data_IF_707718269685
#
_entry.id   IF_707718269685
#
_cell.length_a   1.000
_cell.length_b   1.000
_cell.length_c   1.000
_cell.angle_alpha   90.00
_cell.angle_beta   90.00
_cell.angle_gamma   90.00
#
_symmetry.space_group_name_H-M   'P 1'
#
loop_
_entity.id
_entity.type
_entity.pdbx_description
1 polymer ?
#
# COMPACT_ATOMS: atom_id res chain seq x y z
N UNK A 1 -24.60 6.60 -24.67
CA UNK A 1 -25.73 8.13 -24.19
C UNK A 1 -26.67 7.61 -24.61
N UNK A 2 -26.80 7.44 -25.91
CA UNK A 2 -28.26 7.29 -26.69
C UNK A 2 -29.40 6.81 -26.42
N UNK A 3 -29.31 5.74 -25.37
CA UNK A 3 -30.26 4.65 -25.32
C UNK A 3 -30.07 5.25 -23.58
N UNK A 4 -32.05 5.40 -22.88
CA UNK A 4 -32.12 5.75 -21.24
C UNK A 4 -32.54 4.30 -21.45
N UNK A 5 -31.74 3.44 -20.21
CA UNK A 5 -31.84 2.36 -19.96
C UNK A 5 -31.97 2.75 -18.45
N UNK A 6 -33.41 1.91 -17.65
CA UNK A 6 -33.56 1.14 -16.79
C UNK A 6 -33.54 0.19 -16.24
N UNK A 7 -32.19 -0.15 -16.54
CA UNK A 7 -31.70 -1.64 -16.12
C UNK A 7 -30.99 -1.91 -15.00
N UNK A 8 -31.01 -3.25 -14.23
CA UNK A 8 -30.41 -3.28 -12.57
C UNK A 8 -29.33 -4.46 -13.20
N UNK A 9 -29.65 -5.07 -14.31
CA UNK A 9 -28.50 -6.88 -14.45
C UNK A 9 -27.15 -6.44 -15.61
N UNK A 10 -26.94 -4.81 -16.02
CA UNK A 10 -25.63 -4.82 -16.75
C UNK A 10 -25.24 -5.82 -17.60
N UNK A 11 -25.33 -5.95 -19.11
CA UNK A 11 -24.86 -6.79 -19.99
C UNK A 11 -23.26 -6.26 -20.40
N UNK A 12 -22.59 -6.64 -20.79
CA UNK A 12 -21.50 -6.55 -21.57
C UNK A 12 -21.95 -5.93 -22.79
N UNK A 13 -21.13 -5.04 -23.41
CA UNK A 13 -21.77 -4.71 -24.82
C UNK A 13 -21.13 -5.57 -26.16
N UNK A 14 -21.90 -5.86 -27.00
CA UNK A 14 -22.07 -6.90 -28.01
C UNK A 14 -20.26 -7.20 -28.64
N UNK A 15 -19.87 -5.94 -28.65
CA UNK A 15 -18.09 -5.58 -28.95
C UNK A 15 -17.46 -6.56 -27.92
N UNK A 16 -18.39 -6.53 -26.85
CA UNK A 16 -16.69 -6.99 -25.99
C UNK A 16 -17.11 -8.27 -25.90
N UNK A 17 -17.90 -9.11 -25.83
CA UNK A 17 -18.95 -10.19 -25.95
C UNK A 17 -18.01 -10.92 -27.43
N UNK A 18 -18.01 -10.07 -28.94
CA UNK A 18 -17.72 -10.99 -29.47
C UNK A 18 -15.93 -10.50 -29.71
N UNK A 19 -15.13 -10.26 -28.79
CA UNK A 19 -13.54 -9.95 -28.69
C UNK A 19 -13.72 -11.26 -27.55
N UNK A 20 -13.62 -12.17 -26.79
CA UNK A 20 -13.55 -12.53 -25.85
C UNK A 20 -14.01 -13.64 -26.91
N UNK A 21 -15.05 -14.00 -27.76
CA UNK A 21 -15.52 -15.06 -28.90
C UNK A 21 -14.23 -15.59 -29.84
N UNK A 22 -14.05 -14.14 -30.38
CA UNK A 22 -12.80 -14.47 -31.18
C UNK A 22 -11.22 -15.12 -30.71
N UNK A 23 -11.04 -14.38 -29.64
CA UNK A 23 -9.99 -14.84 -28.46
C UNK A 23 -9.94 -16.66 -28.68
N UNK A 24 -11.45 -17.23 -28.74
CA UNK A 24 -11.40 -18.65 -28.30
C UNK A 24 -11.32 -19.13 -29.76
N UNK A 25 -12.40 -18.73 -29.87
CA UNK A 25 -12.76 -19.55 -31.26
C UNK A 25 -11.81 -19.35 -33.20
N UNK A 26 -11.93 -17.91 -32.90
CA UNK A 26 -11.35 -17.55 -34.82
C UNK A 26 -9.68 -17.34 -34.16
N UNK A 27 -9.30 -17.03 -33.17
CA UNK A 27 -7.81 -16.50 -33.00
C UNK A 27 -7.43 -18.25 -32.37
N UNK A 28 -8.44 -19.04 -31.78
CA UNK A 28 -8.00 -20.06 -31.25
C UNK A 28 -6.61 -19.98 -30.23
N UNK A 29 -7.25 -19.11 -29.50
CA UNK A 29 -6.08 -19.08 -28.04
C UNK A 29 -6.13 -20.28 -27.20
N UNK A 30 -4.43 -20.64 -26.81
CA UNK A 30 -4.28 -21.74 -26.18
C UNK A 30 -4.60 -21.13 -24.54
N UNK A 31 -4.48 -19.67 -24.12
CA UNK A 31 -4.05 -19.01 -23.00
C UNK A 31 -4.36 -17.35 -23.96
N UNK A 32 -4.96 -16.40 -22.18
CA UNK A 32 -4.76 -14.96 -22.25
C UNK A 32 -4.10 -14.83 -21.23
N UNK A 33 -3.17 -13.94 -21.64
CA UNK A 33 -2.61 -13.16 -20.29
C UNK A 33 -3.27 -11.60 -20.30
N UNK A 34 -3.65 -11.29 -19.03
CA UNK A 34 -4.62 -10.11 -18.86
C UNK A 34 -2.78 -9.05 -17.90
N UNK A 35 -2.93 -7.93 -18.00
CA UNK A 35 -2.34 -6.75 -16.90
C UNK A 35 -3.40 -6.00 -16.40
N UNK A 36 -3.27 -5.22 -15.44
CA UNK A 36 -4.04 -4.95 -14.73
C UNK A 36 -4.26 -5.27 -13.82
N UNK A 37 -4.64 -4.77 -12.61
CA UNK A 37 -5.69 -4.98 -11.39
C UNK A 37 -7.10 -4.58 -11.60
N UNK A 38 -7.60 -4.31 -12.56
CA UNK A 38 -9.24 -3.76 -12.46
C UNK A 38 -9.44 -4.21 -13.92
N UNK A 39 -9.28 -5.73 -14.23
CA UNK A 39 -9.51 -6.17 -15.15
C UNK A 39 -11.36 -6.32 -15.25
N UNK A 40 -12.11 -5.95 -16.41
CA UNK A 40 -13.81 -5.85 -17.09
C UNK A 40 -14.68 -7.06 -16.78
N UNK A 41 -13.20 -8.03 -16.98
CA UNK A 41 -14.17 -9.31 -17.02
C UNK A 41 -14.67 -10.20 -15.65
N UNK A 42 -13.29 -9.91 -14.94
CA UNK A 42 -14.17 -10.46 -13.31
C UNK A 42 -15.05 -9.41 -12.64
N UNK A 43 -15.19 -8.69 -12.92
CA UNK A 43 -16.37 -7.46 -12.34
C UNK A 43 -17.86 -7.54 -13.04
N UNK A 44 -17.45 -7.95 -14.18
CA UNK A 44 -18.74 -8.37 -15.28
C UNK A 44 -20.00 -9.12 -14.76
N UNK A 45 -21.57 -8.91 -14.51
CA UNK A 45 -22.40 -9.25 -13.76
C UNK A 45 -22.60 -10.86 -13.24
N UNK A 46 -22.56 -11.16 -12.22
CA UNK A 46 -23.02 -12.60 -12.04
C UNK A 46 -22.45 -13.07 -10.48
N UNK A 47 -22.86 -14.01 -9.66
CA UNK A 47 -22.37 -14.50 -8.36
C UNK A 47 -21.19 -14.21 -8.01
N UNK A 48 -21.24 -13.77 -6.60
CA UNK A 48 -19.57 -13.15 -5.72
C UNK A 48 -18.73 -14.59 -6.04
N UNK A 49 -19.09 -16.07 -6.14
CA UNK A 49 -18.04 -16.68 -6.56
C UNK A 49 -18.59 -18.08 -6.71
N UNK A 50 -18.27 -19.18 -7.48
CA UNK A 50 -19.17 -20.17 -7.71
C UNK A 50 -19.36 -20.18 -9.00
N UNK A 51 -19.40 -19.20 -10.16
CA UNK A 51 -20.13 -19.09 -11.41
C UNK A 51 -20.55 -20.06 -11.79
N UNK A 52 -21.77 -19.64 -12.77
CA UNK A 52 -22.80 -20.35 -13.88
C UNK A 52 -22.82 -20.16 -14.74
N UNK A 53 -23.07 -20.93 -15.58
CA UNK A 53 -23.01 -20.99 -17.44
C UNK A 53 -24.37 -19.37 -17.46
N UNK A 54 -24.63 -18.85 -16.26
CA UNK A 54 -25.82 -17.49 -16.48
C UNK A 54 -24.82 -16.27 -16.30
N UNK A 55 -23.97 -16.51 -15.35
CA UNK A 55 -22.54 -15.52 -15.09
C UNK A 55 -21.65 -14.96 -16.13
N UNK A 56 -21.36 -13.67 -16.51
CA UNK A 56 -20.95 -12.97 -17.51
C UNK A 56 -19.40 -13.63 -17.45
N UNK A 57 -18.77 -13.38 -16.28
CA UNK A 57 -16.99 -13.64 -16.66
C UNK A 57 -17.09 -15.15 -17.36
N UNK A 58 -18.06 -16.54 -16.67
CA UNK A 58 -17.78 -17.19 -17.19
C UNK A 58 -18.03 -17.91 -18.72
N UNK A 59 -19.33 -16.78 -18.85
CA UNK A 59 -19.78 -16.73 -20.34
C UNK A 59 -19.05 -16.27 -21.23
N UNK A 60 -18.19 -15.08 -20.89
CA UNK A 60 -17.59 -14.59 -21.66
C UNK A 60 -15.62 -15.44 -22.03
N UNK A 61 -15.31 -15.34 -20.75
CA UNK A 61 -13.69 -16.37 -20.97
C UNK A 61 -14.04 -18.16 -21.55
N UNK A 62 -15.22 -18.55 -20.78
CA UNK A 62 -15.15 -20.58 -20.73
C UNK A 62 -13.92 -21.06 -19.93
N UNK A 63 -13.28 -22.26 -21.05
CA UNK A 63 -12.52 -22.86 -20.60
C UNK A 63 -10.87 -22.40 -20.93
N UNK A 64 -10.75 -21.13 -21.36
CA UNK A 64 -9.59 -20.14 -21.83
C UNK A 64 -8.65 -20.33 -20.54
N UNK A 65 -7.47 -20.58 -20.27
CA UNK A 65 -6.53 -20.51 -19.85
C UNK A 65 -6.48 -18.94 -19.56
N UNK A 66 -6.79 -18.76 -18.25
CA UNK A 66 -6.88 -16.91 -17.99
C UNK A 66 -5.22 -16.89 -17.41
N UNK A 67 -4.44 -15.95 -17.27
CA UNK A 67 -3.35 -15.97 -16.90
C UNK A 67 -3.20 -14.62 -16.42
N UNK A 68 -2.81 -13.61 -15.01
CA UNK A 68 -2.75 -12.35 -14.96
C UNK A 68 -1.48 -12.00 -14.51
N UNK A 69 -0.99 -10.81 -14.75
CA UNK A 69 0.35 -10.23 -14.21
C UNK A 69 -0.20 -9.80 -13.15
N UNK A 70 -0.28 -9.58 -11.82
CA UNK A 70 -1.16 -8.85 -11.02
C UNK A 70 -0.12 -7.98 -9.60
N UNK A 71 -0.19 -6.77 -9.15
CA UNK A 71 0.93 -6.62 -7.96
C UNK A 71 1.14 -7.55 -6.58
N UNK A 72 1.79 -7.36 -6.10
CA UNK A 72 1.55 -8.06 -5.44
C UNK A 72 1.53 -7.63 -4.03
N UNK A 73 0.91 -6.29 -4.05
CA UNK A 73 0.06 -5.76 -3.39
C UNK A 73 -1.50 -5.59 -3.09
N UNK A 74 -1.98 -5.61 -4.45
CA UNK A 74 -3.15 -6.44 -4.49
C UNK A 74 -3.97 -7.41 -4.48
N UNK A 75 -3.96 -8.32 -3.11
CA UNK A 75 -4.69 -9.47 -3.45
C UNK A 75 -6.10 -9.49 -3.09
N UNK A 76 -6.67 -8.49 -3.14
CA UNK A 76 -8.22 -8.28 -2.90
C UNK A 76 -8.71 -8.59 -4.20
N UNK A 77 -8.69 -7.46 -4.96
CA UNK A 77 -9.07 -7.58 -6.35
C UNK A 77 -8.87 -8.60 -6.92
N UNK A 78 -7.34 -9.33 -6.87
CA UNK A 78 -6.48 -10.55 -7.69
C UNK A 78 -7.47 -11.97 -7.13
N UNK A 79 -8.52 -11.74 -5.71
CA UNK A 79 -9.14 -12.34 -5.42
C UNK A 79 -10.33 -12.95 -5.96
N UNK A 80 -10.60 -11.56 -6.35
CA UNK A 80 -12.00 -11.41 -7.50
C UNK A 80 -11.84 -12.02 -8.41
N UNK A 81 -10.79 -12.15 -9.44
CA UNK A 81 -10.39 -12.38 -10.80
C UNK A 81 -9.86 -14.32 -10.37
N UNK A 82 -9.67 -14.29 -9.54
CA UNK A 82 -9.45 -15.51 -8.79
C UNK A 82 -10.69 -16.47 -9.12
N UNK A 83 -11.41 -15.94 -8.32
CA UNK A 83 -12.74 -16.85 -8.42
C UNK A 83 -13.92 -16.41 -9.34
N UNK A 84 -13.88 -15.46 -9.52
CA UNK A 84 -14.84 -15.56 -10.91
C UNK A 84 -14.26 -15.36 -12.23
N UNK A 85 -13.02 -15.31 -12.63
CA UNK A 85 -13.01 -15.60 -14.21
C UNK A 85 -11.36 -16.45 -14.30
N UNK A 86 -11.90 -17.79 -12.65
CA UNK A 86 -10.49 -18.69 -12.83
C UNK A 86 -8.78 -18.25 -13.04
N UNK A 87 -8.80 -17.17 -13.01
CA UNK A 87 -7.15 -16.27 -12.93
C UNK A 87 -6.01 -17.15 -12.45
N UNK A 88 -5.22 -17.25 -12.86
CA UNK A 88 -3.80 -17.91 -12.20
C UNK A 88 -2.84 -16.04 -12.12
N UNK A 89 -2.70 -15.66 -10.52
CA UNK A 89 -1.70 -14.54 -10.54
C UNK A 89 -0.58 -14.70 -10.41
N UNK A 90 0.09 -14.66 -11.75
CA UNK A 90 1.42 -14.26 -11.44
C UNK A 90 1.83 -12.33 -10.71
N UNK A 91 2.46 -12.87 -9.77
CA UNK A 91 3.06 -11.90 -8.62
C UNK A 91 4.27 -10.74 -9.54
N UNK A 92 4.03 -9.49 -9.74
CA UNK A 92 4.96 -8.94 -10.00
C UNK A 92 5.28 -7.65 -8.98
N UNK A 93 6.48 -6.92 -8.56
CA UNK A 93 7.11 -6.23 -7.32
C UNK A 93 6.06 -4.84 -7.47
N UNK A 94 5.85 -4.10 -6.89
CA UNK A 94 5.77 -2.87 -7.05
C UNK A 94 6.94 -2.04 -7.29
N UNK A 95 6.42 -0.91 -7.93
CA UNK A 95 7.70 -0.09 -8.43
C UNK A 95 8.25 0.95 -7.09
N UNK A 96 9.17 0.86 -6.96
CA UNK A 96 10.71 1.16 -6.22
C UNK A 96 9.71 2.13 -5.52
N UNK A 97 10.22 2.55 -4.29
CA UNK A 97 9.50 3.74 -3.45
C UNK A 97 10.73 4.56 -2.79
N UNK A 98 10.89 6.16 -3.05
CA UNK A 98 11.83 6.95 -2.51
C UNK A 98 11.00 8.06 -1.64
N UNK A 99 11.54 8.86 -0.94
CA UNK A 99 11.12 10.33 -0.27
C UNK A 99 10.82 10.84 -1.55
N UNK A 100 9.41 11.29 -0.55
CA UNK A 100 8.68 12.59 -1.59
C UNK A 100 9.62 13.85 -1.86
N UNK A 101 10.40 14.07 -0.95
CA UNK A 101 11.59 15.32 -1.15
C UNK A 101 11.12 16.28 -0.94
N UNK A 102 11.26 17.80 -1.22
CA UNK A 102 11.10 19.30 -1.28
C UNK A 102 11.34 19.57 -2.42
N UNK A 103 10.32 20.53 -2.96
CA UNK A 103 10.54 21.29 -4.26
C UNK A 103 10.50 22.89 -4.14
N UNK A 104 10.42 23.45 -4.72
CA UNK A 104 10.62 25.05 -4.90
C UNK A 104 10.51 25.64 -3.44
N UNK A 105 8.93 26.15 -3.57
CA UNK A 105 8.78 27.33 -2.36
C UNK A 105 9.36 26.50 -0.59
N UNK A 106 8.58 25.34 -0.59
CA UNK A 106 8.64 24.21 -0.01
C UNK A 106 10.50 24.20 0.98
N UNK A 107 11.29 23.98 -0.27
CA UNK A 107 12.58 23.88 0.08
C UNK A 107 13.23 25.09 0.75
N UNK A 108 12.89 26.28 0.47
CA UNK A 108 12.90 27.53 0.96
C UNK A 108 12.68 27.90 2.08
N UNK A 109 11.35 27.38 2.51
CA UNK A 109 10.33 27.37 3.86
C UNK A 109 11.19 26.46 4.62
N UNK A 110 11.82 25.29 4.24
CA UNK A 110 12.36 24.37 5.27
C UNK A 110 13.67 24.97 5.68
N UNK A 111 14.65 25.81 4.65
CA UNK A 111 15.56 26.41 5.28
C UNK A 111 15.24 27.77 6.48
N UNK A 112 14.41 28.18 5.86
CA UNK A 112 13.64 29.46 7.17
C UNK A 112 13.62 28.54 8.77
N UNK A 113 12.78 27.52 8.67
CA UNK A 113 12.50 27.02 9.47
C UNK A 113 13.83 26.47 10.40
N UNK A 114 14.80 25.78 9.66
CA UNK A 114 15.58 25.17 10.31
C UNK A 114 16.52 26.56 11.04
N UNK A 115 16.66 27.82 10.19
CA UNK A 115 17.32 28.92 10.69
C UNK A 115 16.70 29.85 12.43
N UNK A 116 15.20 29.47 12.08
CA UNK A 116 14.62 29.84 13.40
C UNK A 116 14.82 28.85 14.51
N UNK A 117 14.68 27.44 14.00
CA UNK A 117 15.53 26.93 15.16
C UNK A 117 16.85 26.86 15.71
N UNK A 118 17.71 27.43 15.15
CA UNK A 118 19.02 27.79 15.57
C UNK A 118 19.59 28.98 15.72
N UNK A 119 18.39 29.68 16.28
CA UNK A 119 18.42 31.10 16.91
C UNK A 119 18.82 30.99 18.33
N UNK A 120 19.80 31.68 18.54
CA UNK A 120 19.92 31.44 19.98
C UNK A 120 19.01 32.66 20.72
N UNK A 121 18.57 31.79 22.18
CA UNK A 121 17.45 32.48 23.03
C UNK A 121 17.45 33.80 23.39
N UNK A 122 18.74 34.86 23.17
CA UNK A 122 18.85 36.45 23.19
C UNK A 122 18.48 37.00 22.05
N UNK A 123 18.17 36.34 20.54
CA UNK A 123 18.12 36.77 19.39
C UNK A 123 16.47 37.12 19.44
N UNK A 124 15.93 36.74 20.21
CA UNK A 124 14.14 37.42 19.60
C UNK A 124 13.62 38.40 19.20
N UNK A 125 14.47 39.52 18.71
CA UNK A 125 13.88 40.41 17.19
C UNK A 125 14.23 39.80 16.00
N UNK A 126 14.97 39.40 15.99
CA UNK A 126 15.23 38.61 14.80
C UNK A 126 14.87 37.00 14.59
N UNK A 127 14.01 36.24 16.14
CA UNK A 127 13.07 35.30 15.78
C UNK A 127 11.73 35.66 16.26
N UNK A 128 11.40 36.72 16.10
CA UNK A 128 9.52 37.37 15.88
C UNK A 128 9.63 38.15 14.38
N UNK A 129 10.72 38.78 12.94
CA UNK A 129 10.59 38.83 11.88
C UNK A 129 10.69 37.65 11.03
N UNK A 130 11.64 36.57 11.30
CA UNK A 130 11.65 35.37 10.85
C UNK A 130 10.41 34.78 11.45
N UNK A 131 9.49 34.61 11.98
CA UNK A 131 8.13 34.08 12.66
C UNK A 131 7.08 34.65 11.14
N UNK A 132 6.94 35.99 11.09
CA UNK A 132 6.29 37.11 10.21
C UNK A 132 6.29 36.49 8.70
N UNK A 133 7.65 36.28 8.08
CA UNK A 133 8.44 35.63 6.70
C UNK A 133 7.61 34.63 7.15
N UNK A 134 8.26 33.26 8.22
CA UNK A 134 7.82 32.11 7.97
C UNK A 134 5.91 31.96 7.68
N UNK A 135 5.12 32.58 8.31
CA UNK A 135 4.08 32.88 8.30
C UNK A 135 3.63 33.64 6.16
N UNK A 136 4.07 33.68 6.05
CA UNK A 136 4.05 35.18 4.96
C UNK A 136 4.25 33.64 3.56
N UNK A 137 5.19 33.10 4.03
CA UNK A 137 5.64 31.94 2.81
C UNK A 137 4.91 30.68 2.76
N UNK A 138 4.20 30.55 4.21
CA UNK A 138 3.50 29.39 4.37
C UNK A 138 2.55 29.63 3.90
N UNK A 139 1.37 30.92 4.08
CA UNK A 139 0.53 30.99 3.59
C UNK A 139 0.81 31.17 1.77
N UNK A 140 1.61 32.09 1.47
CA UNK A 140 2.00 31.42 -0.24
C UNK A 140 1.85 29.64 -0.76
N UNK A 141 2.57 29.25 0.03
CA UNK A 141 2.29 27.62 0.14
C UNK A 141 0.58 26.95 0.59
N UNK A 142 -0.17 27.98 1.12
CA UNK A 142 -1.57 27.33 1.63
C UNK A 142 -1.52 26.41 2.95
N UNK A 143 -0.43 26.78 3.36
CA UNK A 143 -0.15 25.64 4.42
C UNK A 143 -0.73 26.68 6.52
N UNK A 144 -0.91 27.58 5.63
CA UNK A 144 -1.20 28.60 7.16
C UNK A 144 -2.27 29.95 5.88
N UNK A 145 -3.01 30.26 7.06
CA UNK A 145 -3.76 32.03 7.25
C UNK A 145 -2.43 32.66 7.02
N UNK A 146 -2.81 34.12 6.38
CA UNK A 146 -2.14 34.88 6.11
C UNK A 146 -2.25 36.03 7.19
N UNK A 147 -3.39 35.67 8.01
CA UNK A 147 -3.85 36.89 8.97
C UNK A 147 -4.93 35.89 10.02
N UNK A 148 -5.19 36.38 11.04
CA UNK A 148 -3.97 37.57 11.83
C UNK A 148 -2.71 36.85 12.24
N UNK A 149 -1.53 37.85 12.18
CA UNK A 149 -0.30 37.31 12.44
C UNK A 149 0.00 36.01 13.41
N UNK A 150 0.87 35.62 13.61
CA UNK A 150 0.84 34.70 14.68
C UNK A 150 1.31 35.35 16.02
N UNK A 151 1.73 36.11 16.39
CA UNK A 151 2.24 36.46 17.28
C UNK A 151 3.06 35.81 18.51
N UNK A 152 2.23 35.59 20.07
CA UNK A 152 2.61 34.99 20.43
C UNK A 152 2.83 33.14 20.49
N UNK A 153 1.84 32.71 19.55
CA UNK A 153 1.80 31.72 19.31
C UNK A 153 2.98 31.00 18.26
N UNK A 154 3.66 32.17 17.61
CA UNK A 154 4.18 31.52 16.21
C UNK A 154 5.07 30.64 16.92
N UNK A 155 5.72 30.61 17.84
CA UNK A 155 7.06 29.57 18.45
C UNK A 155 5.94 27.81 17.99
N UNK A 156 4.97 27.56 18.66
CA UNK A 156 4.06 26.87 18.34
C UNK A 156 3.41 26.29 17.04
N UNK A 157 3.31 27.34 16.50
CA UNK A 157 2.37 27.52 15.04
C UNK A 157 4.16 26.64 13.63
N UNK A 158 5.29 27.53 14.24
CA UNK A 158 6.36 26.91 13.46
C UNK A 158 7.14 25.96 13.90
N UNK A 159 6.77 24.96 15.13
CA UNK A 159 6.95 24.08 15.55
C UNK A 159 6.53 22.81 14.55
N UNK A 160 5.09 23.50 14.94
CA UNK A 160 3.95 22.11 13.92
C UNK A 160 4.23 22.41 12.35
N UNK A 161 4.43 23.19 11.85
CA UNK A 161 4.88 23.64 10.57
C UNK A 161 6.22 23.04 10.12
N UNK A 162 7.02 22.85 11.00
CA UNK A 162 8.17 22.25 10.78
C UNK A 162 7.76 20.77 10.58
N UNK A 163 7.21 19.82 11.55
CA UNK A 163 6.90 19.00 11.44
C UNK A 163 5.90 18.13 10.06
N UNK A 164 4.74 19.14 9.73
CA UNK A 164 4.20 19.26 8.36
C UNK A 164 5.36 19.11 7.60
N UNK A 165 5.79 19.80 7.37
CA UNK A 165 6.93 20.07 6.29
C UNK A 165 7.84 18.56 6.20
N UNK A 166 8.38 18.05 7.09
CA UNK A 166 9.37 17.01 7.58
C UNK A 166 8.07 15.69 7.62
N UNK A 167 7.31 15.65 7.40
CA UNK A 167 6.14 14.87 7.04
C UNK A 167 6.28 14.64 5.56
N UNK A 168 5.77 15.50 4.95
CA UNK A 168 6.02 15.90 3.24
C UNK A 168 7.06 14.78 2.97
N UNK A 169 8.75 15.73 3.23
CA UNK A 169 9.76 15.36 3.15
C UNK A 169 9.81 13.55 2.92
N UNK A 170 9.62 13.32 4.44
CA UNK A 170 10.01 11.88 4.45
C UNK A 170 8.53 10.35 3.99
N UNK A 171 7.88 11.35 3.47
CA UNK A 171 6.82 10.66 2.92
C UNK A 171 7.34 9.68 1.85
N UNK A 172 7.14 8.24 1.68
CA UNK A 172 7.37 7.37 0.64
C UNK A 172 6.65 7.71 -0.19
N UNK A 173 6.39 7.86 -1.37
CA UNK A 173 6.38 7.55 -2.91
C UNK A 173 6.34 6.76 -3.64
N UNK A 174 5.84 5.84 -4.61
CA UNK A 174 6.11 5.23 -5.86
C UNK A 174 6.93 6.19 -6.60
N UNK A 175 8.13 5.75 -6.80
CA UNK A 175 9.03 6.46 -8.06
C UNK A 175 9.43 5.40 -9.30
N UNK A 176 8.17 6.33 -10.10
CA UNK A 176 8.47 5.20 -11.42
C UNK A 176 7.55 4.15 -11.92
N UNK A 177 7.83 3.59 -12.81
CA UNK A 177 7.09 2.42 -12.63
C UNK A 177 7.70 1.30 -12.63
N UNK A 178 6.89 0.06 -12.92
CA UNK A 178 7.58 -1.04 -12.87
C UNK A 178 7.40 -1.75 -13.91
N UNK A 179 8.63 -2.82 -14.55
CA UNK A 179 8.75 -3.23 -15.76
C UNK A 179 8.95 -4.50 -15.65
N UNK A 180 8.10 -5.60 -16.04
CA UNK A 180 8.00 -6.76 -15.79
C UNK A 180 9.45 -7.87 -16.78
N UNK A 181 10.18 -8.29 -15.79
CA UNK A 181 11.50 -9.30 -15.90
C UNK A 181 12.69 -7.71 -16.13
N UNK A 182 12.65 -7.14 -15.53
CA UNK A 182 13.60 -6.06 -15.42
C UNK A 182 13.71 -5.78 -13.55
N UNK A 183 15.03 -6.36 -13.04
CA UNK A 183 14.92 -6.44 -11.48
C UNK A 183 15.33 -5.11 -11.72
N UNK A 184 14.95 -4.46 -10.24
CA UNK A 184 15.38 -3.15 -9.77
C UNK A 184 16.95 -3.15 -9.68
N UNK A 185 16.99 -1.84 -9.93
CA UNK A 185 18.89 -1.27 -9.97
C UNK A 185 19.31 -1.17 -8.96
N UNK A 186 20.77 -1.15 -8.56
CA UNK A 186 21.65 -1.26 -7.02
C UNK A 186 21.34 -0.21 -6.33
N UNK A 187 21.22 1.30 -6.58
CA UNK A 187 20.48 1.99 -6.26
C UNK A 187 19.27 2.19 -5.60
N UNK A 188 18.03 1.19 -6.40
CA UNK A 188 16.95 1.42 -6.10
C UNK A 188 16.81 -0.16 -5.25
N UNK A 189 17.46 -1.13 -5.04
CA UNK A 189 17.39 -1.86 -4.27
C UNK A 189 17.98 -1.80 -2.64
N UNK A 190 18.93 -0.43 -3.05
CA UNK A 190 19.21 0.33 -1.42
C UNK A 190 18.35 0.85 -0.90
N UNK A 191 17.78 1.78 -1.46
CA UNK A 191 16.49 2.83 -0.94
C UNK A 191 15.19 1.65 -0.29
N UNK A 192 15.29 0.86 -1.12
CA UNK A 192 14.15 -0.49 -0.69
C UNK A 192 14.11 -1.16 0.60
N UNK A 193 15.38 -1.67 0.53
CA UNK A 193 16.36 -2.32 1.97
C UNK A 193 16.31 -1.29 3.12
N UNK A 194 16.52 0.19 2.75
CA UNK A 194 16.35 1.26 3.69
C UNK A 194 15.18 0.95 4.42
N UNK A 195 13.89 1.06 3.29
CA UNK A 195 12.77 1.43 4.14
C UNK A 195 11.73 0.15 4.60
N UNK A 196 12.32 -1.00 4.09
CA UNK A 196 12.35 -2.32 4.60
C UNK A 196 13.21 -2.30 6.14
N UNK A 197 13.75 -2.31 6.32
CA UNK A 197 14.11 -2.17 8.10
C UNK A 197 13.83 -0.72 8.36
N UNK A 198 13.67 0.21 7.86
CA UNK A 198 12.81 1.25 9.11
C UNK A 198 11.18 0.59 9.11
N UNK A 199 10.39 0.08 8.21
CA UNK A 199 9.01 -0.28 8.16
C UNK A 199 8.77 -1.44 8.96
N UNK A 200 9.52 -2.44 9.21
CA UNK A 200 9.74 -3.93 9.79
C UNK A 200 10.20 -3.85 11.17
N UNK A 201 11.59 -3.06 11.25
CA UNK A 201 12.44 -3.06 12.25
C UNK A 201 12.61 -1.88 13.46
N UNK A 202 11.55 -0.70 12.43
CA UNK A 202 12.24 0.89 13.00
C UNK A 202 13.81 1.40 13.04
N UNK A 203 14.31 0.04 12.24
CA UNK A 203 16.02 0.60 12.14
C UNK A 203 16.39 1.10 11.12
N UNK A 204 17.62 2.35 11.25
CA UNK A 204 17.92 3.20 9.99
C UNK A 204 19.28 3.26 10.00
N UNK A 205 19.72 1.40 9.38
CA UNK A 205 21.27 1.28 9.15
C UNK A 205 21.75 2.06 8.26
N UNK A 206 23.33 2.71 8.32
CA UNK A 206 23.70 3.72 7.30
C UNK A 206 23.56 2.86 5.98
N UNK A 207 23.74 3.79 5.17
CA UNK A 207 23.70 3.59 3.85
C UNK A 207 24.69 2.48 3.26
N UNK A 208 25.89 3.15 3.55
CA UNK A 208 27.06 2.10 3.12
C UNK A 208 26.86 1.09 3.45
N UNK A 209 26.73 0.60 4.86
CA UNK A 209 26.26 -0.76 5.28
C UNK A 209 25.22 -1.67 4.17
N UNK A 210 24.23 -0.64 3.53
CA UNK A 210 23.20 -1.53 2.24
C UNK A 210 23.92 -1.31 1.19
N UNK A 211 24.63 -0.74 0.97
CA UNK A 211 25.20 -0.64 -0.24
C UNK A 211 26.37 -1.94 -0.37
N UNK A 212 27.40 -1.83 0.68
CA UNK A 212 27.80 -2.86 0.88
C UNK A 212 26.94 -4.23 0.71
N UNK A 213 26.09 -4.85 1.47
CA UNK A 213 24.85 -5.79 1.29
C UNK A 213 24.58 -6.23 -0.62
N UNK A 214 24.26 -4.80 -0.93
CA UNK A 214 24.04 -4.88 -2.31
C UNK A 214 24.73 -5.04 -3.41
N UNK A 215 26.01 -5.05 -3.17
CA UNK A 215 27.49 -5.02 -3.72
C UNK A 215 27.88 -6.54 -3.47
N UNK A 216 27.18 -7.71 -2.36
CA UNK A 216 27.32 -9.28 -1.81
C UNK A 216 28.43 -9.10 -1.20
N UNK A 217 28.96 -7.94 -0.43
CA UNK A 217 29.34 -8.16 1.13
C UNK A 217 28.64 -7.76 2.02
N UNK A 218 28.53 -9.18 2.79
CA UNK A 218 28.31 -9.08 4.68
C UNK A 218 29.18 -8.00 5.51
N UNK A 219 29.03 -7.09 5.61
CA UNK A 219 29.56 -5.80 6.79
C UNK A 219 29.99 -6.42 7.96
N UNK A 220 31.06 -6.69 9.21
CA UNK A 220 30.80 -7.47 10.01
C UNK A 220 31.18 -5.79 10.99
N UNK A 221 29.93 -6.16 11.99
CA UNK A 221 29.25 -4.70 12.61
C UNK A 221 29.14 -5.85 14.13
N UNK A 222 30.02 -5.38 15.05
CA UNK A 222 29.90 -5.26 16.50
C UNK A 222 28.49 -5.77 17.28
N UNK A 223 27.55 -4.96 16.72
CA UNK A 223 25.96 -4.95 17.21
C UNK A 223 25.17 -6.37 16.67
N UNK A 224 24.94 -7.31 17.53
CA UNK A 224 24.35 -8.73 16.94
C UNK A 224 22.86 -8.02 16.96
N UNK A 225 22.28 -7.28 16.59
CA UNK A 225 20.86 -6.92 16.16
C UNK A 225 21.07 -6.32 14.80
N UNK A 226 22.04 -5.78 14.79
CA UNK A 226 22.19 -4.70 13.62
C UNK A 226 22.53 -5.95 12.35
N UNK A 227 23.78 -7.14 13.20
CA UNK A 227 24.34 -7.83 12.24
C UNK A 227 23.14 -8.95 11.94
N UNK A 228 22.06 -9.64 12.49
CA UNK A 228 21.04 -10.02 12.51
C UNK A 228 20.08 -9.33 11.41
N UNK A 229 19.81 -7.86 11.73
CA UNK A 229 18.87 -7.33 10.12
C UNK A 229 20.00 -7.34 9.13
N UNK A 230 20.70 -7.28 8.60
CA UNK A 230 22.04 -7.35 7.66
C UNK A 230 21.71 -8.18 6.96
N UNK A 231 21.56 -9.41 7.71
CA UNK A 231 21.50 -10.72 7.11
C UNK A 231 20.33 -11.00 6.31
N UNK A 232 19.21 -10.78 6.87
CA UNK A 232 17.88 -10.90 6.40
C UNK A 232 18.05 -9.70 5.56
N UNK A 233 18.40 -8.45 5.46
CA UNK A 233 18.23 -7.40 4.05
C UNK A 233 19.17 -8.19 2.83
N UNK A 234 20.24 -8.74 3.56
CA UNK A 234 21.04 -10.01 2.11
C UNK A 234 19.79 -10.98 1.42
N UNK A 235 19.04 -11.25 2.42
CA UNK A 235 18.33 -12.35 1.30
C UNK A 235 17.25 -11.97 0.72
N UNK A 236 16.51 -10.49 1.36
CA UNK A 236 15.83 -9.99 0.65
C UNK A 236 16.42 -9.29 -0.91
N UNK A 237 17.53 -9.28 -0.69
CA UNK A 237 18.21 -8.50 -1.77
C UNK A 237 18.22 -9.82 -2.58
N UNK A 238 18.89 -10.62 -2.20
CA UNK A 238 19.26 -12.12 -3.50
C UNK A 238 18.10 -12.42 -3.83
N UNK A 239 16.76 -12.10 -3.44
CA UNK A 239 15.72 -12.66 -4.04
C UNK A 239 14.87 -11.21 -5.07
N UNK A 240 15.62 -9.75 -4.80
CA UNK A 240 15.01 -8.82 -5.59
C UNK A 240 15.99 -8.65 -7.15
N UNK A 241 17.30 -8.76 -6.99
CA UNK A 241 18.43 -8.72 -7.81
C UNK A 241 17.78 -9.22 -9.12
N UNK A 242 17.45 -10.78 -8.84
CA UNK A 242 17.09 -11.47 -10.10
C UNK A 242 15.21 -11.43 -10.74
N UNK A 243 15.40 -11.81 -12.35
CA UNK A 243 13.77 -11.81 -12.40
C UNK A 243 13.53 -12.92 -11.82
N UNK A 244 12.31 -13.49 -11.76
CA UNK A 244 11.25 -14.00 -11.56
C UNK A 244 10.48 -14.32 -12.20
N UNK A 245 9.94 -13.54 -12.34
CA UNK A 245 8.76 -12.63 -13.38
C UNK A 245 8.40 -13.43 -14.42
N UNK A 246 8.97 -13.49 -15.31
CA UNK A 246 8.79 -14.12 -17.11
C UNK A 246 8.91 -15.22 -17.00
N UNK A 247 10.16 -15.79 -15.80
CA UNK A 247 10.23 -17.49 -15.59
C UNK A 247 8.66 -17.70 -14.98
N UNK A 248 8.00 -16.85 -14.07
CA UNK A 248 6.62 -17.27 -13.74
C UNK A 248 5.44 -17.44 -14.73
N UNK A 249 5.31 -16.85 -15.30
CA UNK A 249 4.62 -16.26 -16.97
C UNK A 249 5.09 -17.26 -17.96
N UNK A 250 5.85 -17.89 -18.44
CA UNK A 250 6.53 -18.96 -19.11
C UNK A 250 6.10 -20.78 -18.33
N UNK A 251 6.47 -20.47 -16.94
CA UNK A 251 6.09 -21.81 -16.68
C UNK A 251 4.77 -22.01 -16.27
N UNK A 252 3.67 -20.66 -16.24
CA UNK A 252 1.99 -20.85 -16.13
C UNK A 252 1.83 -21.38 -17.57
N UNK A 253 2.28 -20.35 -19.06
CA UNK A 253 1.86 -20.85 -20.04
C UNK A 253 2.02 -22.51 -20.41
N UNK A 254 3.30 -22.62 -20.16
CA UNK A 254 3.51 -24.63 -19.76
C UNK A 254 2.63 -25.10 -18.99
N UNK A 255 1.59 -24.86 -18.56
CA UNK A 255 0.64 -25.47 -17.96
C UNK A 255 1.35 -26.28 -16.77
N UNK A 256 2.31 -25.60 -16.11
CA UNK A 256 3.02 -26.04 -14.63
C UNK A 256 2.31 -25.31 -13.77
N UNK A 257 2.50 -26.03 -12.45
CA UNK A 257 2.28 -25.45 -10.97
C UNK A 257 2.92 -24.08 -10.62
N UNK A 258 2.52 -23.19 -10.37
CA UNK A 258 3.04 -22.18 -10.13
C UNK A 258 2.46 -22.12 -8.63
N UNK A 259 4.38 -22.03 -7.55
CA UNK A 259 4.21 -21.50 -6.37
C UNK A 259 3.27 -20.74 -5.77
N UNK A 260 2.61 -20.81 -4.99
CA UNK A 260 1.73 -19.77 -4.11
C UNK A 260 2.62 -18.73 -3.71
N UNK A 261 2.35 -17.52 -3.15
CA UNK A 261 2.79 -16.20 -2.49
C UNK A 261 1.42 -15.35 -2.28
N UNK A 262 2.08 -15.08 -0.81
CA UNK A 262 1.32 -14.34 0.02
C UNK A 262 0.67 -12.91 -1.18
N UNK A 263 -0.01 -12.63 -0.88
CA UNK A 263 -0.40 -11.26 -1.14
C UNK A 263 0.26 -9.97 0.08
N UNK A 264 0.95 -8.59 -0.06
CA UNK A 264 0.93 -7.72 0.70
C UNK A 264 1.71 -6.83 -0.24
N UNK A 265 2.70 -5.58 0.86
CA UNK A 265 3.27 -5.01 0.31
C UNK A 265 5.06 -5.08 1.12
N UNK A 266 6.39 -5.11 0.06
CA UNK A 266 7.27 -5.74 0.39
C UNK A 266 7.76 -5.35 1.72
N UNK A 267 7.63 -3.75 2.49
CA UNK A 267 7.80 -3.55 3.66
C UNK A 267 7.70 -4.20 4.53
N UNK A 268 6.07 -4.54 4.35
CA UNK A 268 5.46 -5.39 5.69
C UNK A 268 5.52 -6.65 5.23
N UNK A 269 5.57 -7.35 3.91
CA UNK A 269 5.31 -8.78 3.71
C UNK A 269 6.07 -9.02 2.68
N UNK A 270 7.99 -9.19 3.41
CA UNK A 270 8.86 -9.70 2.56
C UNK A 270 8.87 -11.12 1.85
N UNK A 271 7.67 -12.06 2.52
CA UNK A 271 7.37 -13.08 2.24
C UNK A 271 6.83 -13.36 0.54
N UNK A 272 6.57 -12.06 0.18
CA UNK A 272 6.14 -11.67 -1.01
C UNK A 272 7.24 -12.37 -2.18
N UNK A 273 8.04 -12.44 -1.75
CA UNK A 273 9.68 -12.40 -2.59
C UNK A 273 9.53 -14.02 -2.53
N UNK A 274 10.14 -14.42 -3.81
CA UNK A 274 10.51 -14.01 -4.75
C UNK A 274 9.10 -13.55 -5.65
N UNK A 275 8.87 -12.86 -6.66
CA UNK A 275 7.96 -12.38 -7.66
C UNK A 275 7.49 -13.77 -8.35
N UNK A 276 6.94 -13.52 -9.54
CA UNK A 276 6.74 -14.95 -10.29
C UNK A 276 5.55 -15.69 -9.81
N UNK A 277 5.25 -15.37 -8.17
CA UNK A 277 4.50 -16.45 -7.82
C UNK A 277 2.58 -16.55 -7.64
N UNK A 278 2.01 -17.60 -7.61
CA UNK A 278 0.22 -17.30 -7.81
C UNK A 278 -0.14 -16.88 -6.23
N UNK A 279 -0.31 -15.23 -6.08
CA UNK A 279 -0.73 -14.89 -5.53
C UNK A 279 -1.90 -15.25 -4.27
N UNK A 280 -2.42 -15.35 -3.46
CA UNK A 280 -3.16 -15.39 -2.49
C UNK A 280 -3.70 -14.50 -1.40
N UNK A 281 -5.06 -14.11 -0.81
CA UNK A 281 -5.37 -13.18 0.07
C UNK A 281 -5.25 -14.04 1.10
N UNK A 282 -5.58 -13.90 2.27
CA UNK A 282 -5.30 -13.98 3.67
C UNK A 282 -6.46 -15.16 4.07
N UNK A 283 -6.37 -16.02 5.61
CA UNK A 283 -7.34 -16.36 6.01
C UNK A 283 -8.59 -15.51 6.36
N UNK A 284 -9.77 -15.80 6.01
CA UNK A 284 -10.71 -14.37 7.04
C UNK A 284 -11.01 -14.93 7.78
N UNK A 285 -10.73 -15.94 8.09
CA UNK A 285 -11.24 -16.31 10.07
C UNK A 285 -10.21 -15.68 10.62
N UNK A 286 -8.79 -15.34 10.30
CA UNK A 286 -7.89 -14.72 11.51
C UNK A 286 -8.00 -13.21 11.22
N UNK A 287 -8.83 -12.46 10.66
CA UNK A 287 -8.88 -11.05 11.18
C UNK A 287 -10.11 -11.15 11.96
N UNK A 288 -9.65 -9.52 12.58
CA UNK A 288 -8.51 -8.71 12.80
C UNK A 288 -7.31 -9.66 13.56
N UNK A 289 -6.39 -9.43 13.36
CA UNK A 289 -5.60 -9.92 13.94
C UNK A 289 -5.04 -9.04 16.14
N UNK A 290 -4.57 -9.89 16.31
CA UNK A 290 -4.40 -8.93 18.03
C UNK A 290 -3.61 -7.65 17.75
N UNK A 291 -2.53 -7.77 16.98
CA UNK A 291 -2.25 -6.29 16.64
C UNK A 291 -3.39 -5.21 16.21
N UNK A 292 -3.70 -5.61 14.82
CA UNK A 292 -4.68 -4.65 14.44
C UNK A 292 -5.71 -4.47 15.49
N UNK A 293 -6.39 -5.36 16.45
CA UNK A 293 -7.05 -4.89 17.18
C UNK A 293 -6.53 -4.34 18.31
N UNK A 294 -5.57 -3.66 18.95
CA UNK A 294 -4.93 -3.16 19.59
C UNK A 294 -5.00 -1.19 18.94
N UNK A 295 -4.20 -1.77 17.72
CA UNK A 295 -3.66 -0.47 16.87
C UNK A 295 -5.17 0.03 16.19
N UNK A 296 -6.17 -0.73 15.61
CA UNK A 296 -7.71 -0.10 15.69
C UNK A 296 -8.01 0.72 16.52
N UNK A 297 -7.76 0.21 18.14
CA UNK A 297 -8.68 0.95 19.27
C UNK A 297 -7.90 2.26 19.40
N UNK A 298 -6.59 2.35 19.11
CA UNK A 298 -5.88 3.59 19.15
C UNK A 298 -6.54 4.50 17.85
N UNK A 299 -6.53 4.07 16.37
CA UNK A 299 -6.84 4.70 16.02
C UNK A 299 -8.50 5.32 16.09
N UNK A 300 -9.44 4.35 16.65
CA UNK A 300 -10.42 5.18 17.13
C UNK A 300 -10.53 6.20 18.40
N UNK A 301 -9.28 6.00 18.96
CA UNK A 301 -9.35 7.27 20.04
C UNK A 301 -8.80 8.45 19.14
N UNK A 302 -7.73 8.51 18.78
CA UNK A 302 -6.93 9.43 18.08
C UNK A 302 -8.21 10.31 17.33
N UNK A 303 -9.28 9.33 16.77
CA UNK A 303 -10.24 10.08 15.50
C UNK A 303 -11.40 11.00 16.38
N UNK A 304 -12.14 10.23 17.61
CA UNK A 304 -12.52 11.08 18.51
C UNK A 304 -11.99 12.60 19.38
N UNK A 305 -10.55 12.08 19.74
CA UNK A 305 -9.81 13.19 20.20
C UNK A 305 -9.58 14.26 19.45
N UNK A 306 -9.40 13.84 18.10
CA UNK A 306 -9.40 14.60 16.83
C UNK A 306 -10.39 15.93 16.37
N UNK A 307 -11.57 14.98 16.45
CA UNK A 307 -12.46 15.56 16.73
C UNK A 307 -13.01 16.70 17.38
N UNK A 308 -13.33 16.13 18.87
CA UNK A 308 -13.58 16.76 19.94
C UNK A 308 -11.94 17.68 20.60
N UNK A 309 -10.66 17.77 20.16
CA UNK A 309 -10.00 18.82 20.08
C UNK A 309 -10.47 19.92 19.39
N UNK A 310 -11.13 19.70 17.92
CA UNK A 310 -11.83 21.10 16.55
C UNK A 310 -12.80 21.27 17.74
N UNK A 311 -13.15 21.39 19.12
CA UNK A 311 -14.05 21.88 19.69
C UNK A 311 -16.06 21.68 19.25
N UNK A 312 -15.83 20.15 18.93
CA UNK A 312 -16.95 19.31 18.41
C UNK A 312 -17.34 18.55 19.84
N UNK A 313 -18.73 18.06 20.50
CA UNK A 313 -19.16 17.28 20.73
C UNK A 313 -18.89 16.01 20.46
N UNK A 314 -19.01 15.03 21.47
CA UNK A 314 -18.58 13.76 21.41
C UNK A 314 -19.70 13.47 20.11
N UNK A 315 -19.12 13.13 18.68
CA UNK A 315 -20.06 12.30 17.40
C UNK A 315 -21.10 11.21 17.69
N UNK A 316 -22.15 11.57 17.68
CA UNK A 316 -23.67 10.58 17.82
C UNK A 316 -23.26 9.49 16.66
N UNK A 317 -22.44 9.58 15.96
CA UNK A 317 -22.40 8.73 14.21
C UNK A 317 -21.15 8.84 13.38
N UNK A 318 -20.38 8.00 12.91
CA UNK A 318 -19.13 8.02 12.20
C UNK A 318 -19.31 6.84 11.00
N UNK A 319 -19.40 7.37 9.78
CA UNK A 319 -19.63 6.57 8.51
C UNK A 319 -18.45 6.39 8.04
N UNK A 320 -17.64 5.13 7.88
CA UNK A 320 -17.08 4.54 7.48
C UNK A 320 -16.94 3.24 6.54
N UNK A 321 -16.03 3.60 5.51
CA UNK A 321 -16.08 2.73 4.96
C UNK A 321 -14.76 1.92 4.49
N UNK A 322 -15.19 0.42 4.37
CA UNK A 322 -14.35 -0.86 4.41
C UNK A 322 -13.79 -1.55 3.42
N UNK A 323 -12.73 -1.18 3.15
CA UNK A 323 -12.21 -1.96 1.75
C UNK A 323 -11.80 -3.32 2.18
N UNK A 324 -11.75 -4.26 1.00
CA UNK A 324 -10.92 -5.71 1.33
C UNK A 324 -9.71 -5.12 1.01
N UNK A 325 -8.99 -4.68 0.29
CA UNK A 325 -7.56 -4.44 0.51
C UNK A 325 -6.89 -4.02 1.48
N UNK A 326 -7.50 -2.73 2.54
CA UNK A 326 -6.71 -2.51 3.45
C UNK A 326 -6.74 -3.23 4.90
N UNK A 327 -7.99 -3.46 4.62
CA UNK A 327 -8.20 -5.21 5.76
C UNK A 327 -6.87 -6.34 5.37
N UNK A 328 -6.70 -6.54 4.44
CA UNK A 328 -5.86 -7.36 3.75
C UNK A 328 -4.36 -7.15 4.18
N UNK A 329 -4.06 -5.89 4.29
CA UNK A 329 -2.36 -4.95 4.17
C UNK A 329 -2.57 -4.51 6.00
N UNK A 330 -3.19 -4.83 6.52
CA UNK A 330 -3.13 -4.23 7.97
C UNK A 330 -4.13 -5.90 8.83
N UNK A 331 -4.19 -6.81 8.47
CA UNK A 331 -4.97 -7.81 9.13
C UNK A 331 -5.94 -7.32 9.68
N UNK A 332 -6.65 -6.53 9.04
CA UNK A 332 -7.97 -6.34 9.99
C UNK A 332 -7.95 -4.72 10.59
N UNK A 333 -7.30 -3.83 10.63
CA UNK A 333 -6.83 -2.64 11.20
C UNK A 333 -8.55 -2.05 10.96
N UNK A 334 -9.01 -1.70 9.60
CA UNK A 334 -10.10 -0.82 9.68
C UNK A 334 -11.35 -1.85 10.47
N UNK A 335 -11.46 -2.89 10.15
CA UNK A 335 -12.87 -3.61 10.77
C UNK A 335 -12.73 -3.53 12.50
N UNK A 336 -11.58 -3.51 13.19
CA UNK A 336 -10.71 -3.50 14.35
C UNK A 336 -10.73 -2.47 15.20
N UNK A 337 -10.78 -0.62 14.12
CA UNK A 337 -11.43 0.25 14.84
C UNK A 337 -12.90 0.63 14.26
N UNK A 338 -13.22 -0.16 13.50
CA UNK A 338 -15.32 0.11 13.76
C UNK A 338 -15.63 -0.66 14.73
N UNK A 339 -15.53 -1.81 15.08
CA UNK A 339 -15.42 -2.72 16.35
C UNK A 339 -14.93 -1.94 18.11
N UNK A 340 -14.04 -0.84 17.86
CA UNK A 340 -13.47 -0.38 18.98
C UNK A 340 -14.54 0.71 19.03
N UNK A 341 -14.64 1.67 17.84
CA UNK A 341 -15.95 2.54 18.18
C UNK A 341 -17.24 1.98 18.57
N UNK A 342 -17.74 0.72 17.92
CA UNK A 342 -18.92 0.31 18.61
C UNK A 342 -18.77 -0.13 19.67
N UNK A 343 -17.96 0.03 20.76
CA UNK A 343 -17.17 -0.56 21.79
C UNK A 343 -17.53 -2.38 22.23
N UNK A 344 -17.02 -2.91 21.25
CA UNK A 344 -17.37 -4.12 20.67
C UNK A 344 -15.24 -4.67 20.78
N UNK A 345 -15.89 -6.13 21.18
CA UNK A 345 -14.13 -6.71 20.65
C UNK A 345 -14.42 -7.92 19.52
N UNK A 346 -13.38 -8.89 19.05
CA UNK A 346 -13.92 -10.02 18.45
C UNK A 346 -13.61 -10.99 19.15
N UNK A 347 -14.30 -11.80 19.05
CA UNK A 347 -14.10 -13.08 19.75
C UNK A 347 -13.67 -14.19 19.28
N UNK A 348 -12.37 -14.99 19.41
CA UNK A 348 -11.85 -16.50 19.05
C UNK A 348 -12.45 -17.45 19.61
N UNK A 349 -12.43 -18.58 18.93
CA UNK A 349 -12.94 -19.56 18.79
C UNK A 349 -11.26 -20.50 20.03
N UNK A 350 -11.36 -21.43 20.58
CA UNK A 350 -10.22 -22.22 21.19
C UNK A 350 -9.03 -22.66 19.65
N UNK A 351 -9.05 -22.63 18.29
CA UNK A 351 -9.08 -22.79 16.81
C UNK A 351 -7.69 -21.23 16.26
N UNK A 352 -8.33 -20.74 17.06
CA UNK A 352 -8.17 -18.94 16.83
C UNK A 352 -8.57 -18.59 15.55
N UNK A 353 -9.91 -18.50 15.58
CA UNK A 353 -10.65 -18.35 14.35
C UNK A 353 -11.72 -17.84 14.99
N UNK A 354 -11.84 -16.68 14.73
CA UNK A 354 -12.74 -15.50 14.89
C UNK A 354 -14.54 -16.46 15.01
N UNK A 355 -15.24 -15.80 15.68
CA UNK A 355 -16.51 -17.15 15.92
C UNK A 355 -17.51 -15.35 16.40
N UNK A 356 -17.37 -14.40 16.15
CA UNK A 356 -18.24 -13.73 16.78
C UNK A 356 -17.64 -12.03 17.33
N UNK A 357 -18.68 -11.51 18.14
CA UNK A 357 -17.88 -10.62 19.03
C UNK A 357 -18.53 -10.25 20.27
N UNK A 358 -17.88 -9.80 21.31
CA UNK A 358 -18.39 -9.47 22.58
C UNK A 358 -18.62 -7.76 23.18
N UNK A 359 -19.30 -7.66 23.76
CA UNK A 359 -19.06 -5.77 24.02
C UNK A 359 -18.31 -5.74 25.33
#
# INVERSE_FOLDING_TARGET
>A
PMRLLFEKGFAPTHAFSAFYRWLREDFGAHAVLHFGTHGALEFMPGKQSGMSATCWPDRLIGDLPNLYLYASNNPSEGTIAKRRAAATLISYLTPPVAQSGLYKGLVDLKEMLERYRSLEPAAQAERDELGVMIQAQAAELELAAPDPLWGIDAEARVARLNDDVLEVEYTLIPYGLHVVGQAPSDAERVDLLLSCAEASHGAKPERALIEAVVAGSMPDVSDAATQALLRELADIDALMAKDHEVDGVLHALDGRFLRPAPGGDLLRTPAILPTGRNLHGFDPFRIPSAYAVKDGARQAGRLLDKHMADGHAFPESIAMVLWGTDNLKSEGGPIAQALALMGAKPRFDSYGRLAGAEL
#
